data_IF_500712001390
#
_entry.id   IF_500712001390
#
_cell.length_a   1.000
_cell.length_b   1.000
_cell.length_c   1.000
_cell.angle_alpha   90.00
_cell.angle_beta   90.00
_cell.angle_gamma   90.00
#
_symmetry.space_group_name_H-M   'P 1'
#
loop_
_entity.id
_entity.type
_entity.pdbx_description
1 polymer ?
#
# COMPACT_ATOMS: atom_id res chain seq x y z
N UNK A 1 -14.31 25.93 32.83
CA UNK A 1 -13.76 26.30 31.80
C UNK A 1 -12.75 25.05 31.45
N UNK A 2 -12.80 23.61 31.14
CA UNK A 2 -12.46 22.66 30.89
C UNK A 2 -11.77 22.19 29.39
N UNK A 3 -10.12 22.58 29.87
CA UNK A 3 -9.14 22.48 28.89
C UNK A 3 -9.15 21.13 27.97
N UNK A 4 -10.38 20.81 26.99
CA UNK A 4 -10.12 19.41 26.62
C UNK A 4 -8.93 19.24 25.55
N UNK A 5 -7.69 18.93 26.21
CA UNK A 5 -6.71 18.67 25.40
C UNK A 5 -7.20 17.88 24.20
N UNK A 6 -7.01 18.02 23.48
CA UNK A 6 -7.40 17.25 21.74
C UNK A 6 -5.97 16.69 21.80
N UNK A 7 -6.23 15.06 22.46
CA UNK A 7 -4.17 14.35 22.07
C UNK A 7 -5.36 13.69 20.78
N UNK A 8 -4.22 14.32 19.79
CA UNK A 8 -4.10 13.96 18.62
C UNK A 8 -3.58 12.56 18.92
N UNK A 9 -4.06 11.07 18.32
CA UNK A 9 -3.40 10.04 18.12
C UNK A 9 -2.99 10.17 16.77
N UNK A 10 -1.59 10.33 16.62
CA UNK A 10 -1.04 9.78 15.36
C UNK A 10 -0.84 8.36 15.24
N UNK A 11 -1.59 7.58 14.19
CA UNK A 11 -1.19 6.53 13.88
C UNK A 11 -0.02 5.98 13.01
N UNK A 12 1.61 5.88 13.56
CA UNK A 12 2.60 5.61 13.01
C UNK A 12 2.40 4.81 11.69
N UNK A 13 2.86 5.53 10.44
CA UNK A 13 2.98 4.06 9.20
C UNK A 13 3.53 3.50 9.23
N UNK A 14 3.70 2.02 9.45
CA UNK A 14 4.15 1.30 9.81
C UNK A 14 5.36 0.15 7.96
N UNK A 15 4.59 1.31 7.29
CA UNK A 15 5.01 1.04 5.62
C UNK A 15 6.52 1.77 5.51
N UNK A 16 7.02 1.13 4.93
CA UNK A 16 8.46 1.72 4.45
C UNK A 16 8.24 2.03 3.01
N UNK A 17 8.07 3.50 2.26
CA UNK A 17 7.52 3.39 0.79
C UNK A 17 9.02 3.59 0.26
N UNK A 18 9.89 3.22 0.40
CA UNK A 18 11.65 2.64 -0.27
C UNK A 18 11.87 1.70 -0.64
N UNK A 19 11.34 0.74 0.34
CA UNK A 19 11.37 -0.52 0.41
C UNK A 19 10.41 -1.10 -0.22
N UNK A 20 9.42 -0.88 -0.27
CA UNK A 20 8.30 -0.89 -1.43
C UNK A 20 8.75 -0.72 -2.83
N UNK A 21 9.08 0.57 -3.17
CA UNK A 21 9.97 0.91 -4.46
C UNK A 21 10.63 -0.17 -4.91
N UNK A 22 12.08 -0.67 -4.21
CA UNK A 22 13.00 -1.56 -4.40
C UNK A 22 12.22 -2.88 -4.37
N UNK A 23 11.45 -3.10 -3.57
CA UNK A 23 10.95 -4.71 -4.05
C UNK A 23 10.36 -4.92 -5.47
N UNK A 24 9.78 -3.24 -5.94
CA UNK A 24 8.95 -3.07 -7.34
C UNK A 24 9.90 -3.43 -8.71
N UNK A 25 11.24 -2.82 -8.67
CA UNK A 25 11.78 -3.60 -9.35
C UNK A 25 12.57 -4.61 -9.48
N UNK A 26 12.40 -5.30 -8.24
CA UNK A 26 12.90 -6.45 -8.59
C UNK A 26 11.75 -7.78 -8.98
N UNK A 27 10.67 -6.86 -8.64
CA UNK A 27 9.60 -8.16 -9.43
C UNK A 27 9.51 -7.63 -10.78
N UNK A 28 9.49 -6.11 -11.33
CA UNK A 28 9.63 -5.70 -12.75
C UNK A 28 10.68 -6.57 -13.76
N UNK A 29 12.18 -6.47 -12.74
CA UNK A 29 13.40 -7.04 -13.59
C UNK A 29 12.90 -8.87 -13.66
N UNK A 30 12.26 -9.27 -12.70
CA UNK A 30 12.22 -10.82 -12.58
C UNK A 30 10.90 -11.17 -13.54
N UNK A 31 10.05 -10.42 -13.30
CA UNK A 31 8.78 -10.51 -14.76
C UNK A 31 9.42 -10.45 -16.12
N UNK A 32 9.93 -9.57 -16.25
CA UNK A 32 11.10 -9.16 -17.69
C UNK A 32 11.89 -10.90 -18.03
N UNK A 33 12.67 -10.95 -17.50
CA UNK A 33 13.42 -12.26 -17.09
C UNK A 33 12.74 -13.65 -17.49
N UNK A 34 11.57 -13.59 -16.72
CA UNK A 34 10.77 -15.09 -16.16
C UNK A 34 10.00 -14.91 -18.29
N UNK A 35 9.76 -13.86 -18.76
CA UNK A 35 9.16 -14.03 -20.02
C UNK A 35 9.86 -14.59 -21.14
N UNK A 36 11.34 -13.68 -20.78
CA UNK A 36 12.40 -14.08 -21.74
C UNK A 36 12.86 -15.34 -22.05
N UNK A 37 12.72 -15.76 -20.51
CA UNK A 37 12.74 -17.81 -20.67
C UNK A 37 11.59 -18.28 -21.34
N UNK A 38 10.45 -18.20 -20.61
CA UNK A 38 9.30 -18.80 -21.12
C UNK A 38 9.19 -18.85 -22.80
N UNK A 39 9.87 -17.80 -23.18
CA UNK A 39 8.85 -17.45 -24.89
C UNK A 39 10.61 -17.82 -25.78
N UNK A 40 11.46 -17.73 -25.01
CA UNK A 40 13.07 -18.21 -25.92
C UNK A 40 13.46 -16.78 -27.00
N UNK A 41 13.06 -15.91 -25.78
CA UNK A 41 13.27 -14.56 -26.47
C UNK A 41 14.07 -13.15 -25.85
N UNK A 42 14.67 -12.82 -26.97
CA UNK A 42 15.51 -11.31 -26.25
C UNK A 42 15.06 -10.16 -26.40
N UNK A 43 15.15 -9.58 -25.32
CA UNK A 43 14.37 -7.84 -25.53
C UNK A 43 15.62 -7.13 -25.42
N UNK A 44 15.61 -6.41 -26.38
CA UNK A 44 16.62 -4.96 -26.36
C UNK A 44 17.11 -4.20 -25.18
N UNK A 45 17.92 -4.29 -24.47
CA UNK A 45 18.35 -3.03 -23.40
C UNK A 45 17.37 -2.01 -23.19
N UNK A 46 16.77 -1.58 -24.22
CA UNK A 46 15.94 -0.08 -24.14
C UNK A 46 14.42 -0.89 -24.16
N UNK A 47 14.36 -2.06 -24.49
CA UNK A 47 12.51 -2.80 -24.33
C UNK A 47 12.63 -3.25 -23.19
N UNK A 48 13.56 -3.61 -22.44
CA UNK A 48 14.07 -3.89 -20.81
C UNK A 48 13.84 -2.97 -20.13
N UNK A 49 14.08 -1.71 -20.23
CA UNK A 49 13.98 -0.05 -19.71
C UNK A 49 12.88 0.26 -19.72
N UNK A 50 12.12 -0.32 -20.67
CA UNK A 50 10.63 0.78 -21.22
C UNK A 50 9.72 -0.13 -20.16
N UNK A 51 9.97 -1.52 -20.55
CA UNK A 51 9.15 -2.78 -19.84
C UNK A 51 9.22 -2.60 -17.95
N UNK A 52 9.98 -2.56 -17.92
CA UNK A 52 10.82 -2.34 -16.24
C UNK A 52 9.76 -0.82 -15.90
N UNK A 53 9.92 0.02 -16.45
CA UNK A 53 8.97 1.05 -16.13
C UNK A 53 7.86 1.15 -16.11
N UNK A 54 7.54 0.64 -17.07
CA UNK A 54 5.56 0.33 -17.00
C UNK A 54 5.33 -0.82 -16.05
N UNK A 55 6.04 -1.95 -15.55
CA UNK A 55 5.52 -2.73 -14.47
C UNK A 55 5.39 -1.90 -13.61
N UNK A 56 6.86 -1.02 -13.20
CA UNK A 56 6.60 -0.16 -11.83
C UNK A 56 5.72 0.73 -11.40
N UNK A 57 5.16 1.10 -12.60
CA UNK A 57 3.94 2.05 -12.72
C UNK A 57 2.85 1.53 -12.46
N UNK A 58 2.29 0.38 -13.27
CA UNK A 58 1.59 -0.55 -12.89
C UNK A 58 1.67 -1.14 -11.18
N UNK A 59 2.31 -1.48 -10.93
CA UNK A 59 2.45 -2.49 -9.52
C UNK A 59 2.40 -1.22 -8.31
N UNK A 60 2.87 0.31 -8.81
CA UNK A 60 2.65 1.60 -7.76
C UNK A 60 1.34 2.09 -7.72
N UNK A 61 0.65 1.53 -8.60
CA UNK A 61 -0.93 2.35 -8.91
C UNK A 61 -1.87 1.30 -7.92
N UNK A 62 -1.30 -0.45 -8.08
CA UNK A 62 -1.73 -1.30 -7.35
C UNK A 62 -1.35 -0.92 -5.62
N UNK A 63 -0.33 -0.27 -5.03
CA UNK A 63 -0.08 0.30 -3.87
C UNK A 63 -1.00 1.16 -3.27
N UNK A 64 -1.25 2.14 -3.99
CA UNK A 64 -2.03 3.04 -3.94
C UNK A 64 -3.41 2.53 -3.77
N UNK A 65 -3.56 2.04 -4.54
CA UNK A 65 -4.82 1.39 -4.53
C UNK A 65 -5.14 0.62 -2.73
N UNK A 66 -4.50 -0.12 -2.98
CA UNK A 66 -3.93 -0.58 -1.27
C UNK A 66 -3.94 0.29 -0.15
N UNK A 67 -3.10 1.23 0.03
CA UNK A 67 -3.45 2.82 0.48
C UNK A 67 -4.61 3.20 1.09
N UNK A 68 -5.48 3.32 -0.09
CA UNK A 68 -6.86 3.94 -0.22
C UNK A 68 -7.64 2.60 0.69
N UNK A 69 -7.75 1.93 0.42
CA UNK A 69 -8.35 0.60 1.27
C UNK A 69 -8.27 0.11 2.44
N UNK A 70 -6.62 0.74 2.83
CA UNK A 70 -6.59 0.49 3.92
C UNK A 70 -7.16 1.45 4.89
N UNK A 71 -7.07 3.08 4.50
CA UNK A 71 -7.59 4.15 5.03
C UNK A 71 -8.91 3.85 5.49
N UNK A 72 -9.74 3.26 4.25
CA UNK A 72 -11.02 3.10 4.65
C UNK A 72 -10.79 2.02 5.63
N UNK A 73 -10.35 0.89 5.49
CA UNK A 73 -10.52 0.08 6.91
C UNK A 73 -10.33 0.61 7.99
N UNK A 74 -9.03 1.09 8.06
CA UNK A 74 -9.03 1.85 9.52
C UNK A 74 -10.03 2.99 10.21
N UNK A 75 -10.87 3.69 9.28
CA UNK A 75 -11.66 4.28 9.53
C UNK A 75 -13.28 3.45 10.20
N UNK A 76 -13.51 2.53 9.55
CA UNK A 76 -14.34 1.57 9.65
C UNK A 76 -14.22 0.67 11.08
N UNK A 77 -12.98 0.50 11.83
CA UNK A 77 -12.18 -0.25 12.83
C UNK A 77 -12.54 0.66 13.67
N UNK A 78 -12.18 1.88 13.74
CA UNK A 78 -12.31 3.00 15.02
C UNK A 78 -14.33 3.28 14.88
N UNK A 79 -14.58 3.54 13.69
CA UNK A 79 -16.35 3.34 14.26
C UNK A 79 -17.00 2.45 14.46
N UNK A 80 -16.45 1.46 14.06
CA UNK A 80 -16.79 0.07 14.95
C UNK A 80 -16.42 0.19 16.51
N UNK A 81 -15.20 0.33 16.91
CA UNK A 81 -14.74 0.72 18.29
C UNK A 81 -15.43 1.80 19.35
N UNK A 82 -15.70 2.78 18.33
CA UNK A 82 -16.32 3.89 19.28
C UNK A 82 -17.75 3.19 19.60
N UNK A 83 -18.28 2.73 18.42
CA UNK A 83 -19.95 2.17 18.80
C UNK A 83 -20.08 1.11 20.04
N UNK A 84 -19.04 0.36 19.86
CA UNK A 84 -19.62 -0.89 21.13
C UNK A 84 -18.52 0.03 22.45
N UNK A 85 -18.05 1.14 22.57
CA UNK A 85 -17.62 1.91 23.62
C UNK A 85 -18.97 2.55 24.17
N UNK A 86 -19.66 2.90 22.82
CA UNK A 86 -21.00 3.62 23.13
C UNK A 86 -21.96 3.02 23.93
N UNK A 87 -22.44 1.96 22.99
CA UNK A 87 -22.92 0.58 23.67
C UNK A 87 -23.29 0.66 25.14
N UNK A 88 -21.75 0.24 25.49
CA UNK A 88 -21.62 -0.27 26.94
C UNK A 88 -21.55 0.62 27.98
N UNK A 89 -21.33 1.97 27.61
CA UNK A 89 -21.86 2.98 28.15
C UNK A 89 -22.99 3.72 29.02
N UNK A 90 -24.19 3.55 27.27
CA UNK A 90 -25.44 3.69 27.60
C UNK A 90 -26.24 2.38 28.55
N UNK A 91 -25.85 1.07 28.36
CA UNK A 91 -26.42 0.14 28.65
C UNK A 91 -26.00 -0.02 30.41
N UNK A 92 -25.07 0.58 31.11
CA UNK A 92 -24.39 0.80 31.90
C UNK A 92 -25.46 1.95 33.28
#
# INVERSE_FOLDING_TARGET
MTNHEEKTITIRSAVDLNIVGENILDIAAFAIEKYQFQHDTEISPEGREEAARRIRDALWERVKEMRAKRQQWLHLMFETADRVVKEFVEES
#
